data_IF_237941362710
#
_entry.id   IF_237941362710
#
_cell.length_a   1.000
_cell.length_b   1.000
_cell.length_c   1.000
_cell.angle_alpha   90.00
_cell.angle_beta   90.00
_cell.angle_gamma   90.00
#
_symmetry.space_group_name_H-M   'P 1'
#
loop_
_entity.id
_entity.type
_entity.pdbx_description
1 polymer ?
#
# COMPACT_ATOMS: atom_id res chain seq x y z
N UNK A 1 1.32 9.27 -9.96
CA UNK A 1 1.28 9.67 -8.02
C UNK A 1 1.78 8.80 -7.53
N UNK A 2 3.03 9.29 -6.68
CA UNK A 2 3.77 8.21 -5.71
C UNK A 2 2.69 8.07 -4.45
N UNK A 3 3.39 7.11 -3.83
CA UNK A 3 2.25 6.78 -2.52
C UNK A 3 3.74 6.60 -1.80
N UNK A 4 4.61 7.96 -1.47
CA UNK A 4 5.67 8.03 -0.35
C UNK A 4 5.94 7.28 1.32
N UNK A 5 4.23 7.82 1.81
CA UNK A 5 4.42 7.08 2.85
C UNK A 5 3.75 5.65 3.31
N UNK A 6 3.26 5.14 1.87
CA UNK A 6 3.14 3.33 2.22
C UNK A 6 4.00 3.12 1.47
N UNK A 7 5.23 3.54 1.03
CA UNK A 7 6.93 3.18 0.43
C UNK A 7 7.41 2.44 2.23
N UNK A 8 7.30 4.10 2.67
CA UNK A 8 8.13 4.59 4.47
C UNK A 8 7.73 2.97 5.11
N UNK A 9 6.04 3.24 5.23
CA UNK A 9 5.03 2.02 6.03
C UNK A 9 5.50 0.81 5.61
N UNK A 10 5.84 0.35 4.64
CA UNK A 10 6.19 -0.83 4.13
C UNK A 10 7.51 -1.03 4.49
N UNK A 11 8.75 0.05 4.63
CA UNK A 11 9.93 -0.51 5.11
C UNK A 11 10.04 -0.41 6.57
N UNK A 12 9.50 0.71 7.51
CA UNK A 12 9.31 0.67 8.77
C UNK A 12 8.86 -0.79 9.39
N UNK A 13 7.49 -1.71 9.12
CA UNK A 13 7.19 -2.87 9.38
C UNK A 13 7.67 -3.59 8.69
N UNK A 14 8.87 -3.53 7.63
CA UNK A 14 9.76 -4.96 7.27
C UNK A 14 8.55 -5.77 6.09
N UNK A 15 7.48 -4.81 5.74
CA UNK A 15 6.16 -5.54 4.64
C UNK A 15 6.73 -5.52 3.13
N UNK A 16 7.18 -7.05 2.34
CA UNK A 16 7.74 -6.62 1.22
C UNK A 16 6.11 -7.06 0.47
N UNK A 17 6.08 -6.21 -0.75
CA UNK A 17 5.24 -6.18 -1.87
C UNK A 17 4.70 -7.63 -1.90
N UNK A 18 5.49 -8.44 -1.92
CA UNK A 18 5.07 -9.83 -2.20
C UNK A 18 3.85 -10.34 -1.08
N UNK A 19 3.79 -9.97 0.37
CA UNK A 19 3.23 -10.24 1.30
C UNK A 19 1.78 -9.31 1.06
N UNK A 20 2.00 -8.41 0.43
CA UNK A 20 0.58 -7.35 -0.30
C UNK A 20 0.31 -8.34 -0.89
N UNK A 21 0.54 -8.68 -1.89
CA UNK A 21 0.26 -9.62 -3.18
C UNK A 21 -0.18 -10.93 -2.93
N UNK A 22 0.40 -11.44 -1.97
CA UNK A 22 -0.52 -12.41 -1.36
C UNK A 22 -2.03 -12.63 -0.42
N UNK A 23 -1.56 -11.41 0.42
CA UNK A 23 -2.84 -11.40 0.66
C UNK A 23 -4.09 -10.45 -0.21
N UNK A 24 -3.60 -9.14 -1.11
CA UNK A 24 -4.73 -8.78 -1.98
C UNK A 24 -5.28 -9.62 -3.25
N UNK A 25 -4.27 -10.61 -3.56
CA UNK A 25 -4.33 -11.16 -4.58
C UNK A 25 -4.20 -10.07 -5.79
N UNK A 26 -3.30 -9.22 -5.72
CA UNK A 26 -2.33 -8.04 -6.71
C UNK A 26 -1.25 -8.54 -6.77
N UNK A 27 -1.05 -9.20 -8.21
CA UNK A 27 0.31 -9.00 -8.87
C UNK A 27 1.29 -7.77 -8.60
N UNK A 28 2.70 -8.46 -7.56
CA UNK A 28 3.74 -7.94 -6.95
C UNK A 28 3.66 -6.43 -8.17
N UNK A 29 3.93 -7.18 -9.58
CA UNK A 29 4.12 -5.84 -10.36
C UNK A 29 2.99 -4.97 -10.74
N UNK A 30 1.76 -5.16 -10.13
CA UNK A 30 0.77 -4.17 -10.19
C UNK A 30 0.75 -3.16 -9.34
N UNK A 31 1.01 -4.24 -7.88
CA UNK A 31 1.58 -3.45 -6.52
C UNK A 31 2.45 -2.53 -6.59
N UNK A 32 3.66 -2.76 -7.49
CA UNK A 32 4.38 -1.77 -7.44
C UNK A 32 4.01 -0.44 -8.34
N UNK A 33 3.51 -0.54 -9.62
CA UNK A 33 3.05 -0.12 -10.23
C UNK A 33 1.99 0.93 -10.05
N UNK A 34 1.00 0.65 -9.01
CA UNK A 34 0.10 1.51 -8.29
C UNK A 34 0.75 2.12 -7.14
N UNK A 35 1.75 1.80 -6.83
CA UNK A 35 2.54 2.72 -5.33
C UNK A 35 3.13 3.67 -5.98
N UNK A 36 4.11 3.49 -7.31
CA UNK A 36 4.75 4.25 -7.86
C UNK A 36 4.03 5.52 -9.29
N UNK A 37 3.25 4.88 -9.71
CA UNK A 37 2.26 5.35 -10.32
C UNK A 37 0.74 5.40 -10.67
N UNK A 38 0.44 4.58 -10.21
CA UNK A 38 -0.85 3.85 -10.15
C UNK A 38 -1.92 4.70 -8.65
N UNK A 39 -3.07 3.95 -8.94
CA UNK A 39 -3.87 4.32 -7.49
C UNK A 39 -4.56 3.15 -6.97
N UNK A 40 -5.03 2.97 -5.64
CA UNK A 40 -5.64 1.74 -5.04
C UNK A 40 -7.15 2.60 -5.19
N UNK A 41 -7.85 0.94 -5.13
CA UNK A 41 -9.51 1.45 -5.13
C UNK A 41 -9.70 1.60 -2.89
N UNK A 42 -10.45 2.04 -2.68
CA UNK A 42 -10.76 1.91 -1.28
C UNK A 42 -11.11 0.76 -0.59
N UNK A 43 -11.53 -0.05 -1.33
CA UNK A 43 -11.11 -1.69 -0.94
C UNK A 43 -10.09 -2.14 -0.52
N UNK A 44 -9.31 -2.51 -1.64
CA UNK A 44 -7.53 -2.51 -1.59
C UNK A 44 -6.90 -1.86 -0.98
N UNK A 45 -6.97 -0.27 -0.64
CA UNK A 45 -6.21 0.09 0.18
C UNK A 45 -7.18 0.09 2.22
N UNK A 46 -8.42 -0.41 2.19
CA UNK A 46 -8.81 -0.45 3.45
C UNK A 46 -8.17 -1.94 3.91
N UNK A 47 -8.62 -3.66 2.87
CA UNK A 47 -7.45 -4.50 3.27
C UNK A 47 -5.95 -4.53 3.46
N UNK A 48 -5.04 -3.99 2.59
CA UNK A 48 -4.03 -4.04 3.36
C UNK A 48 -3.70 -2.90 4.42
N UNK A 49 -4.50 -1.95 4.37
CA UNK A 49 -4.53 -1.31 5.89
C UNK A 49 -5.06 -2.12 7.23
N UNK A 50 -6.01 -2.70 6.82
CA UNK A 50 -6.23 -3.83 8.21
C UNK A 50 -5.84 -5.17 8.17
N UNK A 51 -5.16 -5.58 7.08
CA UNK A 51 -3.81 -6.33 7.04
C UNK A 51 -2.59 -6.13 7.94
N UNK A 52 -2.04 -4.93 7.60
CA UNK A 52 -0.73 -5.00 7.42
C UNK A 52 -0.57 -3.40 8.61
N UNK A 53 -1.65 -2.75 8.23
CA UNK A 53 -1.11 -1.04 8.85
C UNK A 53 -2.25 -0.66 9.81
N UNK A 54 -3.03 -1.72 10.17
CA UNK A 54 -4.02 -1.84 11.44
C UNK A 54 -3.98 -0.15 12.31
N UNK A 55 -2.60 -0.03 12.76
CA UNK A 55 -2.16 1.37 14.00
C UNK A 55 -2.54 2.47 13.01
N UNK A 56 -1.84 2.42 12.02
CA UNK A 56 -2.13 4.01 10.88
C UNK A 56 -3.44 4.13 9.89
N UNK A 57 -3.63 5.39 10.04
CA UNK A 57 -4.94 5.58 8.99
C UNK A 57 -4.47 5.55 7.46
N UNK A 58 -5.21 5.24 6.83
CA UNK A 58 -5.63 4.50 5.23
C UNK A 58 -5.49 6.46 4.86
N UNK A 59 -6.13 6.96 5.18
CA UNK A 59 -5.36 8.71 4.64
C UNK A 59 -4.19 9.18 4.76
N UNK A 60 -3.88 8.54 5.88
CA UNK A 60 -1.82 8.89 5.98
C UNK A 60 -0.94 8.22 4.60
N UNK A 61 -1.19 6.83 4.88
CA UNK A 61 -1.01 5.46 4.07
C UNK A 61 -0.71 6.26 2.69
N UNK A 62 -2.17 6.26 2.12
CA UNK A 62 -2.35 6.45 0.92
C UNK A 62 -2.65 7.99 0.61
N UNK A 63 -1.98 8.93 1.46
CA UNK A 63 -1.74 9.91 0.66
C UNK A 63 -0.86 10.46 -0.48
N UNK A 64 -1.53 11.01 -1.39
CA UNK A 64 -0.71 11.06 -3.08
C UNK A 64 0.29 12.91 -2.41
N UNK A 65 1.12 12.97 -2.62
CA UNK A 65 1.87 14.47 -2.58
C UNK A 65 0.90 14.91 -4.00
N UNK A 66 0.33 15.84 -3.45
CA UNK A 66 -0.20 16.80 -4.55
C UNK A 66 0.89 18.14 -5.11
#
# INVERSE_FOLDING_TARGET
MSYPHLKAAMTEKNISIKDISESTGISQKNLAYKIDCGGFSIEEAEQIQKTFFQDMKMECLFRSEQ
#
